data_IF_485031738440
#
_entry.id   IF_485031738440
#
_cell.length_a   1.000
_cell.length_b   1.000
_cell.length_c   1.000
_cell.angle_alpha   90.00
_cell.angle_beta   90.00
_cell.angle_gamma   90.00
#
_symmetry.space_group_name_H-M   'P 1'
#
loop_
_entity.id
_entity.type
_entity.pdbx_description
1 polymer ?
#
# COMPACT_ATOMS: atom_id res chain seq x y z
N UNK A 1 -3.19 17.71 -12.10
CA UNK A 1 -2.68 16.30 -11.48
C UNK A 1 -3.65 15.36 -12.16
N UNK A 2 -4.70 15.16 -11.91
CA UNK A 2 -5.74 14.75 -12.78
C UNK A 2 -5.52 14.15 -14.15
N UNK A 3 -5.55 15.21 -14.86
CA UNK A 3 -4.77 15.05 -17.16
C UNK A 3 -3.66 14.47 -16.70
N UNK A 4 -2.59 14.36 -15.82
CA UNK A 4 -1.49 14.26 -16.11
C UNK A 4 -1.47 12.55 -15.60
N UNK A 5 -2.26 12.02 -14.96
CA UNK A 5 -2.66 10.40 -14.32
C UNK A 5 -2.99 9.96 -15.50
N UNK A 6 -4.36 10.30 -16.17
CA UNK A 6 -5.21 9.82 -17.09
C UNK A 6 -4.13 9.62 -18.69
N UNK A 7 -3.58 10.75 -18.34
CA UNK A 7 -2.28 10.43 -19.80
C UNK A 7 -1.46 9.39 -19.66
N UNK A 8 -0.83 9.50 -18.89
CA UNK A 8 0.20 8.21 -18.40
C UNK A 8 -0.55 7.01 -18.27
N UNK A 9 -1.49 6.93 -17.80
CA UNK A 9 -2.51 5.84 -17.70
C UNK A 9 -2.88 5.08 -18.78
N UNK A 10 -3.17 6.47 -20.08
CA UNK A 10 -3.84 5.83 -21.28
C UNK A 10 -2.65 5.52 -21.81
N UNK A 11 -1.44 5.99 -22.03
CA UNK A 11 -0.14 5.83 -22.17
C UNK A 11 0.43 4.21 -22.27
N UNK A 12 -0.59 3.29 -21.26
CA UNK A 12 0.25 2.10 -20.42
C UNK A 12 0.80 1.91 -19.14
N UNK A 13 0.76 2.94 -18.78
CA UNK A 13 1.33 3.06 -17.01
C UNK A 13 0.50 2.37 -16.28
N UNK A 14 1.19 1.46 -15.11
CA UNK A 14 -0.05 1.40 -14.27
C UNK A 14 -0.97 1.74 -13.29
N UNK A 15 -0.43 3.30 -12.96
CA UNK A 15 -0.91 4.16 -12.61
C UNK A 15 -0.15 5.25 -11.21
N UNK A 16 -0.03 5.32 -9.89
CA UNK A 16 0.63 6.31 -9.56
C UNK A 16 0.24 5.89 -8.34
N UNK A 17 1.77 6.31 -7.25
CA UNK A 17 1.83 6.19 -6.01
C UNK A 17 1.78 7.64 -5.14
N UNK A 18 0.50 8.08 -4.44
CA UNK A 18 0.40 9.19 -3.99
C UNK A 18 1.08 9.09 -2.14
N UNK A 19 2.01 9.52 -2.08
CA UNK A 19 3.00 10.12 -1.13
C UNK A 19 2.78 10.98 -0.28
N UNK A 20 2.67 11.31 1.15
CA UNK A 20 2.91 12.59 2.09
C UNK A 20 4.26 12.75 1.92
N UNK A 21 3.63 14.58 1.93
CA UNK A 21 5.33 15.21 1.49
C UNK A 21 6.24 14.75 2.59
N UNK A 22 6.10 14.91 3.58
CA UNK A 22 7.24 14.22 4.80
C UNK A 22 6.97 12.71 5.06
N UNK A 23 8.24 12.22 4.84
CA UNK A 23 7.78 10.39 5.04
C UNK A 23 7.90 9.91 6.23
N UNK A 24 7.76 10.36 7.54
CA UNK A 24 6.39 10.26 8.48
C UNK A 24 5.89 11.12 8.73
N UNK A 25 4.78 11.19 8.16
CA UNK A 25 3.22 11.94 8.76
C UNK A 25 2.58 11.45 9.64
N UNK A 26 2.32 12.38 10.77
CA UNK A 26 0.76 12.06 11.41
C UNK A 26 -0.32 13.17 11.33
N UNK A 27 -1.31 12.72 11.48
CA UNK A 27 -2.39 13.36 11.47
C UNK A 27 -3.37 13.37 12.63
N UNK A 28 -3.79 14.60 13.42
CA UNK A 28 -4.26 14.33 14.52
C UNK A 28 -3.43 13.12 15.94
N UNK A 29 -2.70 12.99 15.75
CA UNK A 29 -1.54 12.07 16.50
C UNK A 29 -1.22 10.76 16.33
N UNK A 30 -2.08 10.58 15.05
CA UNK A 30 -2.30 9.28 14.56
C UNK A 30 -1.38 9.23 13.09
N UNK A 31 -0.37 8.11 12.91
CA UNK A 31 0.55 8.12 11.67
C UNK A 31 -0.76 7.94 10.57
N UNK A 32 -0.53 8.32 9.57
CA UNK A 32 -1.25 7.95 8.11
C UNK A 32 -0.43 7.04 7.22
N UNK A 33 -1.56 6.98 6.42
CA UNK A 33 -0.75 5.66 5.30
C UNK A 33 0.33 6.59 4.63
N UNK A 34 1.98 5.76 4.42
CA UNK A 34 3.39 6.41 4.36
C UNK A 34 2.93 6.26 2.65
N UNK A 35 2.10 5.81 2.19
CA UNK A 35 1.84 5.65 0.24
C UNK A 35 0.24 4.94 0.07
N UNK A 36 -0.41 5.60 -1.21
CA UNK A 36 -1.43 5.05 -1.49
C UNK A 36 -1.26 4.93 -3.04
N UNK A 37 -1.74 3.62 -3.62
CA UNK A 37 -1.79 3.00 -4.64
C UNK A 37 -2.73 3.38 -5.57
N UNK A 38 -2.77 4.26 -6.59
CA UNK A 38 -4.08 4.48 -7.72
C UNK A 38 -3.48 3.89 -8.95
N UNK A 39 -4.24 2.86 -9.29
CA UNK A 39 -3.97 2.12 -10.37
C UNK A 39 -5.24 2.49 -11.64
N UNK A 40 -4.55 2.71 -12.91
CA UNK A 40 -5.32 3.31 -13.85
C UNK A 40 -6.30 1.97 -14.77
N UNK A 41 -7.44 2.38 -15.20
CA UNK A 41 -8.41 1.96 -15.46
C UNK A 41 -8.14 0.82 -16.48
N UNK A 42 -7.31 0.77 -17.17
CA UNK A 42 -6.60 -0.27 -18.12
C UNK A 42 -5.72 -1.34 -17.49
N UNK A 43 -4.83 -0.79 -16.79
CA UNK A 43 -4.21 -2.01 -15.89
C UNK A 43 -5.44 -2.98 -14.93
N UNK A 44 -6.42 -2.01 -14.13
CA UNK A 44 -7.42 -3.28 -13.77
C UNK A 44 -7.64 -3.88 -14.53
N UNK A 45 -7.91 -4.07 -15.28
CA UNK A 45 -8.44 -5.52 -16.49
C UNK A 45 -7.19 -6.49 -15.67
N UNK A 46 -5.96 -6.63 -16.08
CA UNK A 46 -5.16 -7.43 -15.15
C UNK A 46 -5.38 -7.77 -14.21
N UNK A 47 -6.44 -7.26 -12.86
CA UNK A 47 -6.44 -7.82 -11.54
C UNK A 47 -7.76 -8.08 -11.35
N UNK A 48 -8.64 -7.21 -12.25
CA UNK A 48 -10.24 -7.59 -11.51
C UNK A 48 -10.67 -8.49 -13.26
N UNK A 49 -10.27 -8.91 -14.28
CA UNK A 49 -10.49 -9.14 -15.42
C UNK A 49 -11.25 -8.26 -16.46
N UNK A 50 -11.80 -9.12 -17.56
CA UNK A 50 -12.42 -7.96 -18.91
C UNK A 50 -13.75 -7.46 -18.51
N UNK A 51 -14.29 -8.35 -17.52
CA UNK A 51 -15.94 -7.52 -17.46
C UNK A 51 -15.72 -6.83 -16.06
N UNK A 52 -14.92 -6.59 -15.30
CA UNK A 52 -15.13 -5.37 -14.15
C UNK A 52 -15.69 -4.44 -14.28
N UNK A 53 -15.83 -3.46 -15.03
CA UNK A 53 -16.62 -2.93 -15.43
C UNK A 53 -18.00 -2.82 -15.48
N UNK A 54 -18.51 -3.51 -15.73
CA UNK A 54 -19.73 -3.93 -16.05
C UNK A 54 -20.42 -3.69 -14.64
N UNK A 55 -21.96 -2.84 -15.06
CA UNK A 55 -22.37 -2.21 -13.84
C UNK A 55 -22.72 -2.96 -12.49
N UNK A 56 -22.64 -4.25 -12.50
CA UNK A 56 -23.14 -5.45 -10.99
C UNK A 56 -21.75 -5.11 -10.89
N UNK A 57 -20.70 -6.18 -11.68
CA UNK A 57 -19.37 -6.08 -11.08
C UNK A 57 -19.09 -4.79 -10.41
N UNK A 58 -18.47 -3.78 -11.24
CA UNK A 58 -18.51 -2.38 -10.38
C UNK A 58 -19.10 -1.87 -9.25
N UNK A 59 -20.47 -2.23 -9.07
CA UNK A 59 -20.96 -2.49 -7.69
C UNK A 59 -20.81 -2.84 -7.11
N UNK A 60 -20.11 -4.42 -6.72
CA UNK A 60 -19.67 -4.84 -5.95
C UNK A 60 -17.95 -4.67 -5.74
N UNK A 61 -17.05 -4.45 -6.79
CA UNK A 61 -15.89 -3.84 -6.22
C UNK A 61 -15.79 -2.15 -5.48
N UNK A 62 -16.88 -1.53 -5.45
CA UNK A 62 -16.67 -0.47 -4.60
C UNK A 62 -16.99 -0.59 -3.39
N UNK A 63 -17.68 -2.06 -2.71
CA UNK A 63 -17.70 -2.51 -1.74
C UNK A 63 -17.00 -2.98 -1.36
N UNK A 64 -15.53 -3.34 -1.58
CA UNK A 64 -14.02 -3.59 -1.27
C UNK A 64 -13.55 -3.21 -0.10
N UNK A 65 -13.65 -4.06 0.99
CA UNK A 65 -12.59 -3.49 2.43
C UNK A 65 -11.14 -3.31 2.13
N UNK A 66 -10.66 -2.35 2.25
CA UNK A 66 -9.35 -1.73 2.21
C UNK A 66 -8.57 -1.59 3.63
N UNK A 67 -9.68 -1.76 4.79
CA UNK A 67 -8.90 -1.01 5.51
C UNK A 67 -7.86 -2.39 6.86
N UNK A 68 -8.02 -3.60 6.33
CA UNK A 68 -6.99 -4.52 6.76
C UNK A 68 -5.32 -4.30 6.38
N UNK A 69 -5.77 -4.17 5.06
CA UNK A 69 -4.32 -4.40 3.87
C UNK A 69 -3.48 -2.61 4.71
N UNK A 70 -4.64 -1.73 4.62
CA UNK A 70 -4.28 -0.39 5.56
C UNK A 70 -3.92 -0.14 6.55
N UNK A 71 -4.29 -1.11 7.65
CA UNK A 71 -3.69 -1.61 8.63
C UNK A 71 -2.74 -2.39 9.06
N UNK A 72 -2.57 -3.51 7.93
CA UNK A 72 -0.75 -4.28 7.70
C UNK A 72 0.45 -3.19 7.35
N UNK A 73 -0.09 -2.68 6.35
CA UNK A 73 0.68 -1.37 5.49
C UNK A 73 1.43 -0.56 6.84
N UNK A 74 0.50 0.29 7.89
CA UNK A 74 0.96 0.66 8.92
C UNK A 74 1.86 0.20 9.58
N UNK A 75 1.72 -1.27 10.14
CA UNK A 75 2.28 -1.85 10.92
C UNK A 75 3.99 -2.38 10.59
N UNK A 76 3.82 -2.65 8.93
CA UNK A 76 5.08 -3.14 8.19
C UNK A 76 5.97 -1.42 8.03
N UNK A 77 5.31 -0.90 8.09
CA UNK A 77 5.84 0.82 7.92
C UNK A 77 6.75 0.90 9.16
N UNK A 78 6.12 0.63 10.43
CA UNK A 78 6.67 0.89 11.58
C UNK A 78 7.34 0.46 12.34
N UNK A 79 7.49 -1.03 11.57
CA UNK A 79 8.63 -2.06 12.12
C UNK A 79 9.89 -1.82 11.30
N UNK A 80 9.49 -1.24 9.95
CA UNK A 80 10.60 -1.36 9.27
C UNK A 80 11.18 -0.21 9.29
N UNK A 81 10.76 0.99 9.53
CA UNK A 81 11.11 1.91 10.22
C UNK A 81 12.21 1.78 11.25
N UNK A 82 11.75 1.12 12.40
CA UNK A 82 12.37 0.75 13.59
C UNK A 82 13.65 0.06 13.51
N UNK A 83 13.58 -1.04 12.37
CA UNK A 83 14.65 -1.76 12.15
C UNK A 83 15.54 -1.00 11.35
N UNK A 84 15.87 0.02 10.62
CA UNK A 84 16.48 0.75 10.04
C UNK A 84 16.87 1.81 11.20
N UNK A 85 16.13 2.38 12.19
CA UNK A 85 16.79 3.01 12.93
C UNK A 85 17.76 2.23 14.25
N UNK A 86 17.22 1.32 14.24
CA UNK A 86 18.29 0.09 15.39
C UNK A 86 19.63 -0.30 14.19
N UNK A 87 19.54 -0.43 13.47
CA UNK A 87 20.95 -0.75 11.90
C UNK A 87 21.46 0.11 12.13
N UNK A 88 21.27 1.63 12.25
CA UNK A 88 21.76 2.38 12.16
C UNK A 88 22.20 3.14 12.99
N UNK A 89 21.80 2.50 14.21
CA UNK A 89 22.34 3.26 15.80
C UNK A 89 22.96 2.18 16.32
N UNK A 90 23.69 1.21 15.93
CA UNK A 90 24.35 -0.06 15.91
C UNK A 90 23.82 -0.81 17.07
N UNK A 91 22.38 -1.38 17.19
CA UNK A 91 21.86 -2.02 18.01
C UNK A 91 22.49 -3.74 17.66
N UNK A 92 22.51 -4.76 18.53
CA UNK A 92 22.74 -5.80 18.30
C UNK A 92 21.93 -6.35 17.24
N UNK A 93 22.05 -7.60 16.15
CA UNK A 93 21.52 -8.25 15.31
C UNK A 93 20.16 -8.96 15.89
N UNK A 94 20.18 -9.13 17.00
CA UNK A 94 18.65 -9.78 16.97
C UNK A 94 17.76 -8.28 17.21
N UNK A 95 18.01 -7.39 17.62
CA UNK A 95 17.40 -6.19 18.21
C UNK A 95 16.75 -5.66 16.42
N UNK A 96 17.43 -6.10 15.44
CA UNK A 96 17.44 -5.51 13.87
C UNK A 96 16.72 -6.89 13.56
N UNK A 97 16.59 -7.76 13.55
CA UNK A 97 16.17 -9.27 13.18
C UNK A 97 14.30 -9.17 13.53
N UNK A 98 13.94 -9.07 15.14
CA UNK A 98 13.04 -8.99 15.58
C UNK A 98 11.80 -7.82 14.89
N UNK A 99 12.29 -6.75 14.11
CA UNK A 99 11.57 -5.92 13.39
C UNK A 99 11.33 -6.57 11.84
N UNK A 100 12.40 -6.86 11.29
CA UNK A 100 12.26 -8.05 9.96
C UNK A 100 11.56 -8.94 9.79
N UNK A 101 12.04 -9.70 10.91
CA UNK A 101 11.18 -11.00 11.17
C UNK A 101 9.28 -10.62 11.56
N UNK A 102 9.47 -9.41 12.16
CA UNK A 102 7.85 -9.12 12.58
C UNK A 102 7.36 -8.84 11.33
N UNK A 103 7.90 -7.74 10.69
CA UNK A 103 7.21 -7.25 9.07
C UNK A 103 7.13 -8.70 8.35
N UNK A 104 8.05 -9.60 8.49
CA UNK A 104 8.10 -10.96 7.49
C UNK A 104 6.36 -11.94 7.98
N UNK A 105 6.27 -11.80 9.16
CA UNK A 105 4.78 -12.63 10.07
C UNK A 105 3.58 -12.19 9.61
N UNK A 106 3.59 -10.89 9.30
CA UNK A 106 2.69 -9.91 8.89
C UNK A 106 2.30 -9.85 7.27
N UNK A 107 3.09 -10.35 6.50
CA UNK A 107 2.65 -10.64 4.98
C UNK A 107 2.18 -12.01 4.96
N UNK A 108 2.11 -12.68 5.99
CA UNK A 108 1.48 -14.39 5.91
C UNK A 108 0.11 -14.16 6.47
N UNK A 109 -0.31 -13.10 6.40
CA UNK A 109 -1.81 -12.74 7.33
C UNK A 109 -2.41 -12.38 5.64
N UNK A 110 -3.79 -13.14 5.46
CA UNK A 110 -4.69 -13.15 4.22
C UNK A 110 -5.46 -12.02 4.43
N UNK A 111 -4.99 -11.50 2.81
CA UNK A 111 -5.50 -9.98 2.61
C UNK A 111 -6.21 -10.26 0.93
N UNK A 112 -7.32 -10.17 0.62
CA UNK A 112 -7.38 -9.54 -0.68
C UNK A 112 -6.24 -9.36 -1.97
N UNK A 113 -5.85 -10.42 -2.13
CA UNK A 113 -4.69 -10.16 -3.35
C UNK A 113 -4.80 -9.38 -4.20
N UNK A 114 -6.19 -8.36 -4.71
CA UNK A 114 -6.35 -8.01 -5.88
C UNK A 114 -6.07 -6.24 -5.57
N UNK A 115 -5.83 -5.82 -3.43
CA UNK A 115 -5.37 -4.57 -3.11
C UNK A 115 -4.47 -3.89 -3.20
#
# INVERSE_FOLDING_TARGET
MIAWWERITSDGHEGIVIKPETFITRAKGKLIQPAIKVRGSKYLYIIYVMDYLLPENLNRLKQRNVSKKQKLALKEFSLGVEGIRRFVGGESIERVHECVLGTLAMESDPVDPRL
#
